data_IF_739128467519
#
_entry.id   IF_739128467519
#
_cell.length_a   1.000
_cell.length_b   1.000
_cell.length_c   1.000
_cell.angle_alpha   90.00
_cell.angle_beta   90.00
_cell.angle_gamma   90.00
#
_symmetry.space_group_name_H-M   'P 1'
#
loop_
_entity.id
_entity.type
_entity.pdbx_description
1 polymer ?
#
# COMPACT_ATOMS: atom_id res chain seq x y z
N UNK A 1 -6.05 10.02 37.61
CA UNK A 1 -5.57 11.40 38.61
C UNK A 1 -4.67 11.82 37.87
N UNK A 2 -4.67 12.93 37.08
CA UNK A 2 -4.08 14.26 37.47
C UNK A 2 -4.47 15.31 36.47
N UNK A 3 -4.91 15.89 36.56
CA UNK A 3 -6.23 16.88 35.53
C UNK A 3 -5.04 17.81 35.46
N UNK A 4 -5.11 18.05 33.71
CA UNK A 4 -4.11 19.47 33.31
C UNK A 4 -5.18 20.57 32.55
N UNK A 5 -5.72 21.48 33.58
CA UNK A 5 -6.28 22.55 33.58
C UNK A 5 -5.44 23.73 32.07
N UNK A 6 -6.32 23.88 30.94
CA UNK A 6 -5.24 25.13 29.86
C UNK A 6 -6.62 26.21 30.18
N UNK A 7 -5.78 26.74 30.74
CA UNK A 7 -6.27 28.38 30.68
C UNK A 7 -6.52 29.32 29.50
N UNK A 8 -7.76 29.30 29.28
CA UNK A 8 -7.91 30.47 28.21
C UNK A 8 -7.05 31.43 28.13
N UNK A 9 -6.80 32.22 27.48
CA UNK A 9 -6.60 33.99 27.40
C UNK A 9 -8.05 34.19 27.23
N UNK A 10 -8.37 35.76 27.66
CA UNK A 10 -8.92 36.50 26.39
C UNK A 10 -8.36 37.75 25.44
N UNK A 11 -9.49 37.30 24.77
CA UNK A 11 -8.77 38.02 23.28
C UNK A 11 -9.48 39.63 23.39
N UNK A 12 -8.43 41.18 23.78
CA UNK A 12 -8.21 42.12 24.23
C UNK A 12 -9.35 42.64 22.65
N UNK A 13 -10.34 43.56 23.25
CA UNK A 13 -11.16 44.39 21.98
C UNK A 13 -10.30 45.42 21.87
N UNK A 14 -10.26 45.98 20.68
CA UNK A 14 -9.54 47.23 20.30
C UNK A 14 -10.51 48.13 21.23
N UNK A 15 -10.29 49.39 21.38
CA UNK A 15 -10.60 50.56 21.77
C UNK A 15 -10.84 51.50 20.61
N UNK A 16 -12.82 52.07 20.35
CA UNK A 16 -12.65 52.82 19.58
C UNK A 16 -12.22 54.07 20.22
N UNK A 17 -10.97 54.39 19.13
CA UNK A 17 -9.96 55.78 19.84
C UNK A 17 -11.46 56.79 18.63
N UNK A 18 -11.97 58.36 19.27
CA UNK A 18 -13.03 58.93 18.65
C UNK A 18 -11.44 60.02 18.12
N UNK A 19 -11.59 60.35 16.82
CA UNK A 19 -10.49 61.12 16.41
C UNK A 19 -11.85 62.35 16.12
N UNK A 20 -12.02 63.09 16.86
CA UNK A 20 -12.27 64.59 17.11
C UNK A 20 -11.41 65.35 15.97
N UNK A 21 -11.63 65.54 14.81
CA UNK A 21 -11.35 66.28 13.54
C UNK A 21 -11.89 67.77 13.41
N UNK A 22 -11.37 68.59 14.31
CA UNK A 22 -11.58 69.99 14.33
C UNK A 22 -11.68 70.59 12.68
N UNK A 23 -12.83 70.67 12.09
CA UNK A 23 -12.34 71.77 10.80
C UNK A 23 -12.19 73.24 10.99
N UNK A 24 -11.25 73.57 10.40
CA UNK A 24 -10.90 74.91 10.46
C UNK A 24 -12.22 75.48 9.77
N UNK A 25 -12.93 77.05 10.25
CA UNK A 25 -13.89 77.51 9.41
C UNK A 25 -12.98 78.58 8.36
N UNK A 26 -12.92 78.05 7.19
CA UNK A 26 -12.39 79.11 6.36
C UNK A 26 -13.54 79.76 5.64
N UNK A 27 -13.25 81.19 6.36
CA UNK A 27 -14.19 82.04 5.55
C UNK A 27 -14.41 82.12 4.45
N UNK A 28 -15.48 82.01 4.33
CA UNK A 28 -16.65 82.75 2.97
C UNK A 28 -15.88 83.90 1.99
N UNK A 29 -15.17 84.02 0.44
CA UNK A 29 -15.16 84.51 -0.42
C UNK A 29 -16.24 84.49 -1.67
N UNK A 30 -17.16 85.22 -1.09
CA UNK A 30 -18.09 84.86 -2.17
C UNK A 30 -17.69 86.07 -2.95
N UNK A 31 -17.20 86.06 -4.25
CA UNK A 31 -17.40 86.83 -5.40
C UNK A 31 -16.28 85.99 -6.29
N UNK A 32 -16.74 85.30 -7.96
CA UNK A 32 -16.12 85.42 -8.61
C UNK A 32 -16.75 83.24 -9.27
N UNK A 33 -17.72 83.68 -10.03
CA UNK A 33 -18.04 82.58 -10.92
C UNK A 33 -19.52 82.11 -11.50
N UNK A 34 -20.24 83.60 -11.57
CA UNK A 34 -21.43 83.43 -12.01
C UNK A 34 -20.90 83.55 -13.54
N UNK A 35 -20.53 82.40 -14.55
CA UNK A 35 -20.83 82.90 -16.22
C UNK A 35 -20.01 81.32 -16.52
N UNK A 36 -20.74 80.35 -16.21
CA UNK A 36 -19.80 79.31 -17.15
C UNK A 36 -21.59 78.06 -16.96
N UNK A 37 -22.11 78.29 -18.45
CA UNK A 37 -22.68 77.31 -19.03
C UNK A 37 -23.95 76.63 -18.20
N UNK A 38 -24.50 77.31 -18.22
CA UNK A 38 -25.96 76.16 -18.24
C UNK A 38 -26.00 75.10 -19.76
N UNK A 39 -24.83 74.58 -19.29
CA UNK A 39 -24.92 73.27 -20.60
C UNK A 39 -26.45 72.58 -19.96
N UNK A 40 -27.79 72.19 -20.81
CA UNK A 40 -28.43 71.63 -20.04
C UNK A 40 -28.07 70.01 -19.84
N UNK A 41 -28.65 70.08 -18.43
CA UNK A 41 -28.31 68.77 -17.40
C UNK A 41 -28.59 67.45 -18.32
N UNK A 42 -29.27 67.85 -19.17
CA UNK A 42 -29.46 66.29 -20.32
C UNK A 42 -29.00 66.39 -21.02
N UNK A 43 -27.84 67.15 -21.41
CA UNK A 43 -26.70 66.85 -22.60
C UNK A 43 -25.33 66.32 -21.70
N UNK A 44 -24.92 66.51 -20.87
CA UNK A 44 -23.91 66.28 -19.92
C UNK A 44 -24.47 64.49 -19.29
N UNK A 45 -25.78 64.16 -18.74
CA UNK A 45 -26.30 63.10 -18.83
C UNK A 45 -26.82 62.04 -20.19
N UNK A 46 -26.50 62.33 -21.04
CA UNK A 46 -26.86 61.74 -22.52
C UNK A 46 -25.18 61.24 -22.98
N UNK A 47 -24.48 62.16 -22.77
CA UNK A 47 -22.81 62.00 -22.75
C UNK A 47 -22.46 61.10 -21.72
N UNK A 48 -22.54 61.33 -20.81
CA UNK A 48 -22.33 60.00 -19.84
C UNK A 48 -22.79 58.80 -19.61
N UNK A 49 -24.33 58.63 -20.44
CA UNK A 49 -25.15 57.48 -20.60
C UNK A 49 -24.11 56.74 -21.84
N UNK A 50 -24.19 57.77 -22.88
CA UNK A 50 -23.14 57.17 -24.01
C UNK A 50 -21.70 56.78 -23.67
N UNK A 51 -21.11 57.41 -22.82
CA UNK A 51 -19.61 56.83 -23.09
C UNK A 51 -19.69 55.68 -21.76
N UNK A 52 -20.82 55.75 -20.67
CA UNK A 52 -20.68 54.31 -20.33
C UNK A 52 -21.43 53.13 -20.88
N UNK A 53 -22.25 53.33 -21.79
CA UNK A 53 -22.58 52.23 -22.80
C UNK A 53 -21.22 51.92 -23.71
N UNK A 54 -21.00 52.71 -24.18
CA UNK A 54 -19.69 52.47 -25.17
C UNK A 54 -18.33 51.94 -24.42
N UNK A 55 -18.21 52.10 -23.21
CA UNK A 55 -17.27 51.61 -22.79
C UNK A 55 -17.49 49.92 -22.21
N UNK A 56 -18.63 49.90 -21.50
CA UNK A 56 -18.97 48.12 -21.72
C UNK A 56 -19.25 47.45 -22.60
N UNK A 57 -19.77 48.09 -23.61
CA UNK A 57 -19.22 47.33 -24.80
C UNK A 57 -17.92 47.39 -25.53
N UNK A 58 -17.34 47.74 -25.17
CA UNK A 58 -15.61 47.83 -25.91
C UNK A 58 -15.20 46.51 -24.72
N UNK A 59 -15.65 46.75 -23.59
CA UNK A 59 -15.27 45.67 -22.48
C UNK A 59 -15.53 44.05 -23.00
N UNK A 60 -17.12 43.68 -23.84
CA UNK A 60 -17.66 42.82 -23.59
C UNK A 60 -17.11 42.18 -25.31
N UNK A 61 -16.44 43.43 -26.16
CA UNK A 61 -16.08 43.22 -27.33
C UNK A 61 -15.04 42.21 -27.38
N UNK A 62 -13.95 43.16 -26.16
CA UNK A 62 -12.57 42.89 -25.74
C UNK A 62 -12.46 41.22 -25.01
N UNK A 63 -13.70 41.33 -24.49
CA UNK A 63 -13.75 40.20 -23.37
C UNK A 63 -14.25 38.78 -24.44
N UNK A 64 -14.73 39.01 -25.81
CA UNK A 64 -15.20 38.26 -26.02
C UNK A 64 -14.12 37.52 -27.38
N UNK A 65 -13.58 38.69 -27.78
CA UNK A 65 -12.26 38.56 -29.18
C UNK A 65 -11.12 37.19 -27.66
N UNK A 66 -11.26 38.04 -26.62
CA UNK A 66 -10.25 36.69 -25.94
C UNK A 66 -10.70 35.69 -25.72
N UNK A 67 -11.48 35.65 -25.51
CA UNK A 67 -12.54 33.87 -25.01
C UNK A 67 -12.23 33.21 -26.62
N UNK A 68 -12.08 34.13 -27.68
CA UNK A 68 -12.08 33.26 -29.02
C UNK A 68 -10.47 32.82 -29.02
N UNK A 69 -9.66 33.32 -28.50
CA UNK A 69 -8.06 33.06 -28.39
C UNK A 69 -7.71 31.65 -27.40
N UNK A 70 -8.38 31.40 -26.41
CA UNK A 70 -7.97 30.82 -25.17
C UNK A 70 -8.47 29.19 -25.39
N UNK A 71 -9.20 29.17 -26.61
CA UNK A 71 -8.86 27.59 -26.72
C UNK A 71 -7.73 27.17 -27.62
N UNK A 72 -7.09 27.86 -28.19
CA UNK A 72 -6.29 27.79 -29.10
C UNK A 72 -4.80 27.71 -28.67
N UNK A 73 -4.71 28.55 -27.52
CA UNK A 73 -3.90 28.35 -26.31
C UNK A 73 -3.54 27.26 -25.57
N UNK A 74 -5.09 26.54 -25.40
CA UNK A 74 -5.07 25.67 -24.46
C UNK A 74 -4.37 24.23 -25.67
N UNK A 75 -4.77 24.64 -26.74
CA UNK A 75 -4.21 23.79 -27.84
C UNK A 75 -2.93 23.24 -27.68
N UNK A 76 -2.23 24.53 -27.90
CA UNK A 76 -0.69 24.99 -27.66
C UNK A 76 0.22 24.42 -26.66
N UNK A 77 -0.71 24.74 -25.07
CA UNK A 77 -0.13 24.54 -23.91
C UNK A 77 -0.29 22.90 -23.64
N UNK A 78 -1.31 22.11 -24.41
CA UNK A 78 -1.06 20.56 -24.53
C UNK A 78 -0.43 20.03 -25.63
N UNK A 79 0.23 20.80 -26.70
CA UNK A 79 0.57 20.27 -27.82
C UNK A 79 2.29 20.61 -27.16
N UNK A 80 2.41 21.65 -26.26
CA UNK A 80 4.04 21.84 -25.11
C UNK A 80 4.06 20.68 -24.09
N UNK A 81 3.45 20.27 -23.76
CA UNK A 81 3.18 19.39 -22.56
C UNK A 81 3.30 20.10 -21.30
N UNK A 82 2.80 21.64 -21.37
CA UNK A 82 2.88 22.50 -19.77
C UNK A 82 1.38 22.51 -19.74
N UNK A 83 1.08 21.41 -19.02
CA UNK A 83 -0.57 21.57 -18.25
C UNK A 83 -0.68 22.40 -17.10
N UNK A 84 0.41 23.09 -16.65
CA UNK A 84 -0.07 24.17 -15.80
C UNK A 84 -0.41 25.30 -16.17
N UNK A 85 0.11 25.36 -17.61
CA UNK A 85 -0.25 26.50 -18.20
C UNK A 85 -1.75 26.24 -19.04
N UNK A 86 -2.29 25.04 -19.38
CA UNK A 86 -3.45 24.07 -19.24
C UNK A 86 -4.24 24.41 -18.81
N UNK A 87 -3.83 24.11 -17.81
CA UNK A 87 -4.99 24.20 -15.98
C UNK A 87 -5.41 26.06 -16.78
N UNK A 88 -4.44 26.80 -16.08
CA UNK A 88 -4.26 27.77 -15.84
C UNK A 88 -5.13 28.45 -16.90
N UNK A 89 -5.28 28.50 -18.33
CA UNK A 89 -6.30 29.35 -19.46
C UNK A 89 -7.31 28.51 -19.38
N UNK A 90 -7.54 27.17 -19.15
CA UNK A 90 -8.62 26.29 -18.48
C UNK A 90 -9.86 27.25 -18.03
N UNK A 91 -9.43 27.44 -16.79
CA UNK A 91 -9.81 28.11 -15.43
C UNK A 91 -10.21 29.62 -15.84
N UNK A 92 -9.40 30.23 -16.85
CA UNK A 92 -9.85 31.75 -17.61
C UNK A 92 -10.99 31.38 -18.36
N UNK A 93 -10.80 30.58 -19.33
CA UNK A 93 -12.05 30.47 -20.32
C UNK A 93 -13.16 30.21 -19.37
N UNK A 94 -13.05 28.98 -18.19
CA UNK A 94 -14.59 29.13 -17.45
C UNK A 94 -14.99 29.74 -16.70
N UNK A 95 -14.21 31.27 -16.03
CA UNK A 95 -14.11 32.40 -15.58
C UNK A 95 -14.90 33.26 -16.17
N UNK A 96 -14.62 33.24 -17.88
CA UNK A 96 -15.47 34.14 -18.63
C UNK A 96 -16.22 33.68 -19.27
N UNK A 97 -16.71 32.60 -19.61
CA UNK A 97 -18.39 31.80 -19.48
C UNK A 97 -19.13 31.13 -17.94
N UNK A 98 -18.79 31.78 -17.33
CA UNK A 98 -19.37 31.86 -16.08
C UNK A 98 -20.78 32.36 -15.87
N UNK A 99 -21.52 32.80 -17.05
CA UNK A 99 -22.68 33.04 -17.11
C UNK A 99 -23.17 31.73 -18.31
N UNK A 100 -22.69 30.94 -18.59
CA UNK A 100 -22.82 29.80 -19.73
C UNK A 100 -22.44 28.61 -18.74
N UNK A 101 -22.18 27.84 -19.36
CA UNK A 101 -21.50 26.16 -18.98
C UNK A 101 -20.17 26.08 -18.79
N UNK A 102 -19.92 27.29 -18.68
CA UNK A 102 -18.27 27.46 -18.36
C UNK A 102 -17.23 26.59 -19.33
N UNK A 103 -16.21 26.03 -18.74
CA UNK A 103 -15.64 25.42 -19.75
C UNK A 103 -14.92 23.75 -18.98
N UNK A 104 -15.86 22.91 -18.73
CA UNK A 104 -15.90 21.67 -17.96
C UNK A 104 -14.78 20.39 -18.40
N UNK A 105 -14.99 20.63 -20.25
CA UNK A 105 -14.05 19.81 -20.74
C UNK A 105 -12.61 19.70 -20.56
N UNK A 106 -12.77 21.60 -21.56
CA UNK A 106 -11.40 22.02 -21.42
C UNK A 106 -10.34 21.31 -20.45
N UNK A 107 -11.17 22.02 -18.82
CA UNK A 107 -10.77 21.67 -17.43
C UNK A 107 -10.46 20.18 -17.09
N UNK A 108 -11.42 19.23 -17.88
CA UNK A 108 -11.22 18.23 -17.33
C UNK A 108 -9.91 17.54 -18.40
N UNK A 109 -9.81 17.83 -19.23
CA UNK A 109 -8.67 17.13 -20.78
C UNK A 109 -7.16 17.96 -19.65
N UNK A 110 -7.50 19.34 -19.71
CA UNK A 110 -6.17 19.26 -19.20
C UNK A 110 -5.63 19.03 -17.65
N UNK A 111 -6.36 18.76 -16.84
CA UNK A 111 -6.22 17.87 -15.77
C UNK A 111 -5.68 16.32 -15.69
N UNK A 112 -6.65 15.82 -17.20
CA UNK A 112 -6.43 14.24 -17.38
C UNK A 112 -5.25 14.57 -17.76
N UNK A 113 -4.91 15.24 -18.14
CA UNK A 113 -3.34 15.26 -19.32
C UNK A 113 -2.47 15.42 -18.35
N UNK A 114 -2.84 16.17 -17.51
CA UNK A 114 -1.46 16.41 -15.89
C UNK A 114 -1.36 14.95 -15.48
N UNK A 115 -2.47 14.36 -14.88
CA UNK A 115 -2.45 13.90 -13.92
C UNK A 115 -1.79 12.17 -14.93
N UNK A 116 -2.12 12.01 -16.16
CA UNK A 116 -1.90 11.29 -17.01
C UNK A 116 0.17 11.22 -17.00
N UNK A 117 0.83 12.45 -17.07
CA UNK A 117 2.18 12.86 -16.75
C UNK A 117 2.90 12.74 -15.64
N UNK A 118 2.10 13.27 -14.34
CA UNK A 118 2.44 12.77 -13.10
C UNK A 118 2.64 11.68 -12.93
N UNK A 119 1.55 10.90 -13.20
CA UNK A 119 1.66 8.80 -13.03
C UNK A 119 2.34 8.39 -13.91
N UNK A 120 3.02 9.01 -15.12
CA UNK A 120 4.23 8.16 -15.93
C UNK A 120 5.68 8.65 -15.25
N UNK A 121 5.94 10.35 -14.08
CA UNK A 121 6.53 10.90 -13.94
C UNK A 121 7.19 9.72 -12.53
N UNK A 122 6.10 8.72 -12.34
CA UNK A 122 6.22 7.89 -10.93
C UNK A 122 5.75 9.04 -9.83
N UNK A 123 4.88 10.06 -9.93
CA UNK A 123 4.07 11.00 -8.51
C UNK A 123 3.19 10.32 -8.58
N UNK A 124 2.85 9.06 -8.18
CA UNK A 124 1.77 8.99 -8.18
C UNK A 124 0.37 9.24 -7.19
N UNK A 125 1.02 10.24 -5.99
CA UNK A 125 0.27 11.08 -4.77
C UNK A 125 -0.33 12.00 -5.91
N UNK A 126 0.18 12.53 -6.17
CA UNK A 126 -0.26 14.10 -7.04
C UNK A 126 -1.08 13.76 -8.54
N UNK A 127 -1.35 12.86 -9.34
CA UNK A 127 -2.11 11.90 -9.94
C UNK A 127 -2.84 11.31 -9.50
N UNK A 128 -2.73 10.66 -8.69
CA UNK A 128 -4.15 10.39 -8.01
C UNK A 128 -5.01 11.44 -7.17
N UNK A 129 -4.74 12.20 -6.29
CA UNK A 129 -5.34 13.31 -6.24
C UNK A 129 -6.04 14.48 -6.97
N UNK A 130 -5.42 14.17 -8.47
CA UNK A 130 -5.61 15.06 -9.73
C UNK A 130 -7.24 14.24 -10.11
N UNK A 131 -6.93 13.01 -10.44
CA UNK A 131 -7.68 11.87 -11.17
C UNK A 131 -9.64 11.86 -10.24
N UNK A 132 -8.50 11.95 -8.86
CA UNK A 132 -9.74 12.39 -7.79
C UNK A 132 -10.77 13.15 -7.94
N UNK A 133 -10.02 14.40 -8.03
CA UNK A 133 -10.08 15.48 -8.24
C UNK A 133 -11.49 15.63 -9.72
N UNK A 134 -10.94 15.08 -11.09
CA UNK A 134 -11.96 14.78 -12.00
C UNK A 134 -12.99 14.36 -11.46
N UNK A 135 -12.73 12.95 -11.02
CA UNK A 135 -13.72 12.03 -10.78
C UNK A 135 -15.01 12.86 -10.04
N UNK A 136 -14.59 13.70 -8.81
CA UNK A 136 -15.25 14.34 -8.14
C UNK A 136 -16.16 15.58 -8.62
N UNK A 137 -15.23 16.27 -9.82
CA UNK A 137 -15.66 17.53 -10.18
C UNK A 137 -17.16 17.21 -11.52
N UNK A 138 -17.15 15.94 -11.87
CA UNK A 138 -18.18 15.18 -13.15
C UNK A 138 -18.27 15.71 -14.41
N UNK A 139 -16.85 16.47 -14.48
CA UNK A 139 -16.70 16.69 -15.81
C UNK A 139 -15.87 15.86 -16.90
N UNK A 140 -16.29 15.60 -17.93
CA UNK A 140 -15.61 15.08 -18.65
C UNK A 140 -16.35 13.32 -19.21
N UNK A 141 -15.68 12.72 -19.51
CA UNK A 141 -15.57 10.63 -19.23
C UNK A 141 -15.80 10.54 -17.91
N UNK A 142 -16.68 10.42 -17.44
CA UNK A 142 -17.17 9.64 -15.94
C UNK A 142 -16.26 8.58 -15.60
N UNK A 143 -16.95 7.69 -16.65
CA UNK A 143 -16.86 6.19 -16.39
C UNK A 143 -15.23 6.11 -16.76
N UNK A 144 -14.45 6.46 -17.81
CA UNK A 144 -13.33 6.91 -18.27
C UNK A 144 -12.74 6.94 -16.71
N UNK A 145 -12.84 8.17 -16.26
CA UNK A 145 -11.96 8.58 -15.34
C UNK A 145 -11.84 7.97 -13.78
N UNK A 146 -13.13 7.21 -13.73
CA UNK A 146 -13.44 6.20 -12.48
C UNK A 146 -12.45 4.97 -12.65
N UNK A 147 -12.57 4.43 -14.29
CA UNK A 147 -12.01 3.17 -15.06
C UNK A 147 -10.15 3.17 -14.34
N UNK A 148 -9.87 4.67 -14.74
CA UNK A 148 -8.74 4.79 -14.89
C UNK A 148 -7.73 5.45 -13.38
N UNK A 149 -8.67 5.68 -12.36
CA UNK A 149 -8.47 5.98 -11.00
C UNK A 149 -8.38 4.33 -10.27
N UNK A 150 -9.33 3.53 -10.77
CA UNK A 150 -9.01 2.15 -10.13
C UNK A 150 -7.92 1.44 -10.90
N UNK A 151 -7.38 1.45 -11.89
CA UNK A 151 -6.58 0.76 -12.61
C UNK A 151 -5.42 1.45 -12.19
N UNK A 152 -4.97 2.59 -11.62
CA UNK A 152 -3.70 3.01 -11.19
C UNK A 152 -3.93 2.83 -8.83
N UNK A 153 -5.50 2.51 -8.73
CA UNK A 153 -5.25 1.97 -7.16
C UNK A 153 -4.96 0.63 -7.46
N UNK A 154 -5.32 -0.26 -8.18
CA UNK A 154 -4.75 -1.70 -8.20
C UNK A 154 -3.39 -1.98 -8.65
N UNK A 155 -2.65 -0.94 -9.43
CA UNK A 155 -1.37 -1.01 -9.65
C UNK A 155 -0.29 -0.83 -8.66
N UNK A 156 -1.29 0.34 -8.01
CA UNK A 156 -0.08 0.71 -6.73
C UNK A 156 -0.69 -0.45 -5.48
N UNK A 157 -1.89 -1.13 -5.23
CA UNK A 157 -1.67 -2.42 -4.92
C UNK A 157 -0.26 -3.67 -4.90
N UNK A 158 -0.45 -3.92 -6.37
CA UNK A 158 0.65 -4.62 -6.84
C UNK A 158 1.69 -4.45 -6.50
N UNK A 159 2.28 -3.01 -6.99
CA UNK A 159 3.39 -2.81 -6.36
C UNK A 159 4.17 -2.68 -4.86
N UNK A 160 2.95 -2.22 -4.09
CA UNK A 160 3.21 -2.40 -2.50
C UNK A 160 3.64 -4.19 -2.46
N UNK A 161 2.85 -5.06 -3.08
CA UNK A 161 2.78 -6.43 -1.91
C UNK A 161 4.26 -6.82 -3.57
N UNK A 162 4.73 -5.98 -4.17
CA UNK A 162 6.34 -6.50 -5.25
C UNK A 162 7.41 -6.38 -3.94
N UNK A 163 7.22 -5.02 -3.77
CA UNK A 163 7.80 -4.36 -2.91
C UNK A 163 8.06 -4.81 -1.05
N UNK A 164 6.56 -5.60 -0.52
CA UNK A 164 6.72 -6.42 0.11
C UNK A 164 7.74 -7.70 -0.09
N UNK A 165 6.92 -8.34 -0.69
CA UNK A 165 7.62 -9.57 -0.75
C UNK A 165 9.49 -9.54 -1.20
N UNK A 166 9.62 -8.43 -1.33
CA UNK A 166 11.33 -7.85 -1.28
C UNK A 166 11.79 -7.42 0.15
N UNK A 167 11.07 -7.29 1.01
CA UNK A 167 11.38 -7.51 2.20
C UNK A 167 11.65 -5.84 2.99
N UNK A 168 10.53 -4.89 1.44
CA UNK A 168 10.67 -3.31 1.96
C UNK A 168 9.25 -2.78 2.49
N UNK A 169 9.08 -3.49 3.68
CA UNK A 169 7.75 -3.32 4.08
C UNK A 169 7.77 -2.25 4.61
N UNK A 170 8.27 -1.36 4.86
CA UNK A 170 7.94 0.44 5.12
C UNK A 170 7.69 1.00 3.96
N UNK A 171 8.36 0.73 2.71
CA UNK A 171 8.20 1.88 1.38
C UNK A 171 6.65 1.07 0.95
N UNK A 172 6.45 -0.14 1.23
CA UNK A 172 4.90 -0.36 0.44
C UNK A 172 3.62 0.09 1.49
N UNK A 173 3.87 0.36 2.51
CA UNK A 173 3.30 0.89 3.86
C UNK A 173 3.41 2.45 3.36
N UNK A 174 4.03 2.84 2.94
CA UNK A 174 4.37 4.43 2.47
C UNK A 174 3.58 4.68 1.24
N UNK A 175 3.76 3.37 -0.06
CA UNK A 175 2.91 3.72 -1.07
C UNK A 175 1.30 3.36 -0.97
N UNK A 176 0.86 2.55 -0.23
CA UNK A 176 -0.49 2.76 0.21
C UNK A 176 -1.38 3.50 1.08
N UNK A 177 -0.28 4.53 1.73
CA UNK A 177 -0.91 5.43 2.54
C UNK A 177 -1.75 6.74 1.77
N UNK A 178 -1.50 7.19 0.69
CA UNK A 178 -2.43 8.20 -0.09
C UNK A 178 -3.69 7.41 0.09
N UNK A 179 -3.98 5.90 -0.50
CA UNK A 179 -4.91 4.91 -1.24
C UNK A 179 -6.25 5.46 0.01
N UNK A 180 -5.54 5.31 1.10
CA UNK A 180 -6.76 5.15 2.96
C UNK A 180 -7.82 5.96 2.50
N UNK A 181 -7.73 7.43 1.97
CA UNK A 181 -8.76 8.06 1.33
C UNK A 181 -10.30 7.68 0.97
N UNK A 182 -9.73 6.64 0.34
CA UNK A 182 -11.02 6.53 -1.01
C UNK A 182 -11.54 4.94 -0.39
N UNK A 183 -10.57 4.05 -0.63
CA UNK A 183 -10.75 2.62 -0.49
C UNK A 183 -10.65 1.92 1.22
N UNK A 184 -10.78 2.70 2.09
CA UNK A 184 -10.28 2.90 3.30
C UNK A 184 -10.49 1.55 4.02
N UNK A 185 -11.46 0.89 4.04
CA UNK A 185 -11.57 -0.83 4.34
C UNK A 185 -10.76 -1.75 3.62
N UNK A 186 -10.33 -1.46 2.48
CA UNK A 186 -9.81 -2.65 1.72
C UNK A 186 -8.18 -2.55 2.07
N UNK A 187 -8.17 -0.97 1.85
CA UNK A 187 -6.55 -0.70 1.91
C UNK A 187 -6.02 -0.74 3.34
N UNK A 188 -6.64 -0.50 4.62
CA UNK A 188 -6.59 -0.93 5.42
C UNK A 188 -6.33 -2.13 6.41
N UNK A 189 -7.05 -3.13 5.17
CA UNK A 189 -6.53 -4.44 5.64
C UNK A 189 -6.01 -4.97 5.16
N UNK A 190 -5.51 -4.78 3.67
CA UNK A 190 -4.19 -4.96 3.03
C UNK A 190 -2.80 -4.46 3.65
N UNK A 191 -3.18 -3.23 4.35
CA UNK A 191 -1.78 -2.81 5.74
C UNK A 191 -1.82 -3.46 6.72
N UNK A 192 -2.70 -4.03 6.93
CA UNK A 192 -2.74 -4.63 8.27
C UNK A 192 -2.29 -6.49 8.12
N UNK A 193 -2.95 -6.76 7.00
CA UNK A 193 -2.59 -8.24 6.91
C UNK A 193 -1.29 -8.27 6.49
N UNK A 194 -0.11 -6.89 5.76
CA UNK A 194 1.28 -7.04 5.19
C UNK A 194 1.92 -7.35 6.48
N UNK A 195 1.30 -6.29 7.92
CA UNK A 195 2.52 -5.84 9.10
C UNK A 195 2.25 -7.12 9.97
N UNK A 196 0.79 -7.94 9.73
CA UNK A 196 0.85 -9.25 10.38
C UNK A 196 1.63 -10.49 10.14
N UNK A 197 2.00 -10.56 8.60
CA UNK A 197 2.67 -11.58 8.03
C UNK A 197 4.08 -11.33 8.53
N UNK A 198 4.26 -10.11 8.22
CA UNK A 198 6.00 -9.58 8.53
C UNK A 198 6.35 -9.84 10.43
N UNK A 199 5.20 -9.40 10.96
CA UNK A 199 5.56 -9.47 12.81
C UNK A 199 5.41 -11.13 12.71
N UNK A 200 4.70 -11.90 12.53
CA UNK A 200 4.95 -13.22 12.49
C UNK A 200 6.16 -13.79 11.87
N UNK A 201 6.40 -13.79 10.56
CA UNK A 201 7.59 -14.21 10.38
C UNK A 201 8.84 -13.74 11.09
N UNK A 202 8.89 -12.35 11.67
CA UNK A 202 9.87 -11.84 12.47
C UNK A 202 10.02 -12.20 13.81
N UNK A 203 8.79 -12.77 14.59
CA UNK A 203 8.52 -13.68 15.22
C UNK A 203 9.15 -14.62 15.27
N UNK A 204 9.30 -15.65 14.45
CA UNK A 204 9.53 -16.86 14.08
C UNK A 204 11.23 -16.61 13.63
N UNK A 205 11.74 -15.56 13.39
CA UNK A 205 13.00 -15.75 12.96
C UNK A 205 13.65 -15.42 14.04
N UNK A 206 12.30 -14.89 15.21
CA UNK A 206 13.81 -14.67 16.40
C UNK A 206 14.27 -15.75 17.30
N UNK A 207 13.06 -16.51 17.17
CA UNK A 207 12.74 -17.73 17.84
C UNK A 207 13.08 -18.96 17.03
N UNK A 208 13.53 -19.00 15.79
CA UNK A 208 14.71 -19.67 14.99
C UNK A 208 16.27 -19.08 15.92
N UNK A 209 16.66 -17.87 15.95
CA UNK A 209 18.06 -17.65 16.41
C UNK A 209 18.01 -18.37 17.85
N UNK A 210 17.38 -18.17 18.72
CA UNK A 210 17.11 -18.89 20.31
C UNK A 210 17.79 -20.13 20.00
N UNK A 211 16.55 -20.75 19.50
CA UNK A 211 16.72 -22.71 19.20
C UNK A 211 17.82 -22.80 18.48
N UNK A 212 18.90 -22.33 17.71
CA UNK A 212 19.77 -22.71 17.08
C UNK A 212 20.86 -22.55 18.11
N UNK A 213 20.63 -21.45 18.63
CA UNK A 213 22.04 -21.58 19.71
C UNK A 213 21.85 -22.00 21.02
N UNK A 214 20.35 -22.85 21.47
CA UNK A 214 20.28 -24.05 22.30
C UNK A 214 20.66 -24.91 22.08
N UNK A 215 20.98 -24.97 20.21
CA UNK A 215 20.94 -26.77 19.86
C UNK A 215 19.57 -27.62 20.08
N UNK A 216 19.13 -26.59 19.76
CA UNK A 216 17.29 -27.48 19.73
C UNK A 216 16.94 -27.46 18.52
N UNK A 217 17.39 -28.32 17.57
CA UNK A 217 17.43 -28.61 15.91
C UNK A 217 15.82 -28.96 15.53
N UNK A 218 15.33 -29.78 16.15
CA UNK A 218 14.06 -29.94 15.64
C UNK A 218 13.01 -28.62 15.70
N UNK A 219 13.45 -28.19 17.12
CA UNK A 219 12.08 -26.93 17.13
C UNK A 219 12.40 -25.74 16.45
N UNK A 220 14.23 -25.74 16.66
CA UNK A 220 14.46 -24.66 15.28
C UNK A 220 13.81 -24.87 13.34
N UNK A 221 13.67 -26.26 13.18
CA UNK A 221 13.52 -26.66 11.80
C UNK A 221 11.75 -26.28 11.92
N UNK A 222 11.13 -26.39 12.51
CA UNK A 222 9.68 -25.85 12.47
C UNK A 222 9.28 -24.26 12.94
N UNK A 223 10.25 -23.85 13.05
CA UNK A 223 10.46 -22.43 13.33
C UNK A 223 10.67 -22.15 11.45
N UNK A 224 11.18 -22.36 11.02
CA UNK A 224 12.13 -22.44 9.59
C UNK A 224 10.45 -22.75 8.80
N UNK A 225 10.11 -24.08 9.06
CA UNK A 225 8.43 -24.39 7.99
C UNK A 225 7.57 -22.99 8.25
N UNK A 226 7.97 -22.59 9.33
CA UNK A 226 6.75 -21.50 9.62
C UNK A 226 6.70 -20.00 8.81
N UNK A 227 8.33 -20.09 8.29
CA UNK A 227 8.28 -18.61 7.85
C UNK A 227 7.76 -18.53 6.56
N UNK A 228 6.93 -18.05 6.24
CA UNK A 228 5.91 -18.21 5.22
C UNK A 228 6.06 -16.81 4.07
N UNK A 229 7.30 -16.15 4.59
CA UNK A 229 7.37 -14.91 3.84
C UNK A 229 8.85 -15.18 2.56
N UNK A 230 8.65 -14.76 1.66
CA UNK A 230 9.63 -15.14 0.84
C UNK A 230 11.17 -14.27 1.19
N UNK A 231 11.38 -13.01 1.67
CA UNK A 231 12.66 -12.83 1.79
C UNK A 231 12.97 -13.14 3.00
N UNK A 232 12.00 -13.90 4.17
CA UNK A 232 12.47 -14.46 5.36
C UNK A 232 12.98 -15.14 5.51
N UNK A 233 12.64 -16.37 4.15
CA UNK A 233 12.97 -17.45 4.20
C UNK A 233 14.24 -17.48 3.34
N UNK A 234 14.78 -16.62 2.31
CA UNK A 234 15.62 -16.36 1.79
C UNK A 234 16.55 -16.21 3.24
N UNK A 235 16.43 -14.60 3.72
CA UNK A 235 17.46 -15.24 4.89
C UNK A 235 17.47 -15.85 6.09
N UNK A 236 16.85 -16.64 6.25
CA UNK A 236 16.88 -17.79 7.16
C UNK A 236 18.21 -19.33 6.29
N UNK A 237 17.99 -18.91 5.24
CA UNK A 237 18.60 -20.13 3.73
C UNK A 237 19.93 -20.42 4.55
N UNK A 238 21.22 -20.18 5.41
CA UNK A 238 22.10 -20.77 6.04
C UNK A 238 21.86 -21.15 7.14
N UNK A 239 20.81 -20.63 7.90
CA UNK A 239 20.91 -21.56 9.12
C UNK A 239 19.39 -22.45 9.09
N UNK A 240 19.21 -22.76 7.78
CA UNK A 240 18.54 -23.88 7.62
C UNK A 240 19.48 -25.50 7.23
N UNK A 241 20.66 -24.99 6.17
CA UNK A 241 21.53 -25.70 6.00
C UNK A 241 22.36 -26.26 7.01
N UNK A 242 22.60 -25.22 8.15
CA UNK A 242 23.20 -25.74 9.37
C UNK A 242 22.02 -26.73 10.48
N UNK A 243 20.72 -26.23 10.36
CA UNK A 243 19.79 -26.98 11.21
C UNK A 243 19.56 -28.03 10.74
N UNK A 244 19.67 -28.74 9.33
CA UNK A 244 19.64 -29.83 8.46
C UNK A 244 20.75 -30.68 8.62
N UNK A 245 21.54 -29.94 8.50
CA UNK A 245 23.23 -30.41 8.27
C UNK A 245 23.61 -31.30 9.88
N UNK A 246 22.84 -30.65 11.27
CA UNK A 246 22.64 -30.69 12.39
C UNK A 246 21.95 -32.20 13.03
N UNK A 247 20.80 -31.93 11.95
CA UNK A 247 19.61 -33.26 12.50
C UNK A 247 20.45 -34.23 11.51
N UNK A 248 20.93 -34.26 10.56
CA UNK A 248 20.80 -35.25 10.01
C UNK A 248 22.52 -36.19 10.84
N UNK A 249 23.88 -35.34 11.53
CA UNK A 249 24.12 -35.56 12.17
C UNK A 249 23.43 -36.36 13.56
N UNK A 250 22.51 -35.78 13.69
CA UNK A 250 22.09 -36.45 15.10
C UNK A 250 21.28 -37.86 14.43
N UNK A 251 20.77 -37.99 13.71
CA UNK A 251 20.07 -39.18 12.89
C UNK A 251 21.23 -40.28 13.03
N UNK A 252 22.55 -39.90 12.14
CA UNK A 252 23.53 -40.69 11.53
C UNK A 252 24.52 -41.59 13.11
N UNK A 253 24.40 -40.37 14.20
CA UNK A 253 24.78 -40.61 15.43
C UNK A 253 23.67 -42.04 16.32
N UNK A 254 22.32 -41.48 15.96
CA UNK A 254 21.37 -42.25 16.75
C UNK A 254 21.66 -44.01 16.00
N UNK A 255 21.56 -43.61 14.83
CA UNK A 255 21.44 -45.10 13.85
C UNK A 255 22.56 -45.56 14.47
N UNK A 256 23.96 -45.42 14.35
CA UNK A 256 25.11 -46.03 15.26
C UNK A 256 25.15 -46.60 16.31
N UNK A 257 24.49 -45.71 17.30
CA UNK A 257 23.85 -46.03 18.97
C UNK A 257 22.84 -47.15 18.59
N UNK A 258 22.01 -47.31 17.38
CA UNK A 258 20.73 -48.20 17.28
C UNK A 258 21.55 -49.85 16.89
N UNK A 259 22.62 -49.69 16.56
CA UNK A 259 23.44 -50.87 15.74
C UNK A 259 24.72 -51.16 16.97
N UNK A 260 24.71 -50.93 18.28
CA UNK A 260 25.27 -51.57 18.74
C UNK A 260 25.75 -53.16 18.43
N UNK A 261 27.01 -53.59 17.82
CA UNK A 261 27.42 -54.61 17.19
C UNK A 261 26.07 -55.67 17.31
N UNK A 262 24.98 -55.80 16.31
CA UNK A 262 23.95 -56.39 16.22
C UNK A 262 24.64 -58.01 17.42
N UNK A 263 23.90 -58.25 18.41
CA UNK A 263 24.38 -59.19 18.90
C UNK A 263 24.25 -60.58 17.86
N UNK A 264 25.50 -61.38 17.93
CA UNK A 264 26.01 -62.02 16.87
C UNK A 264 24.30 -63.39 17.20
N UNK A 265 23.97 -63.26 17.64
CA UNK A 265 22.75 -64.30 17.99
C UNK A 265 20.99 -63.33 17.49
N UNK A 266 21.45 -62.21 16.77
CA UNK A 266 20.02 -61.95 16.31
C UNK A 266 19.83 -62.24 14.89
N UNK A 267 18.61 -62.84 14.68
CA UNK A 267 18.08 -63.29 13.28
C UNK A 267 17.74 -62.06 13.00
N UNK A 268 18.38 -61.43 11.95
CA UNK A 268 17.81 -60.11 11.24
C UNK A 268 18.07 -60.26 9.32
N UNK A 269 17.18 -59.44 8.74
CA UNK A 269 17.79 -58.89 7.45
C UNK A 269 16.89 -60.20 6.65
N UNK A 270 16.90 -60.23 5.78
CA UNK A 270 16.54 -60.64 4.17
C UNK A 270 15.76 -62.06 4.51
N UNK A 271 16.35 -62.65 5.51
CA UNK A 271 15.89 -63.89 5.75
C UNK A 271 14.83 -64.23 6.92
N UNK A 272 15.09 -63.06 7.87
CA UNK A 272 13.59 -63.26 8.70
C UNK A 272 12.84 -62.46 7.91
N UNK A 273 12.40 -60.91 7.51
CA UNK A 273 11.66 -61.10 6.26
C UNK A 273 11.07 -61.82 5.24
N UNK A 274 11.42 -62.58 4.60
CA UNK A 274 11.70 -63.69 3.67
C UNK A 274 10.64 -64.93 4.41
N UNK A 275 10.88 -65.14 5.54
CA UNK A 275 10.20 -65.97 5.93
C UNK A 275 8.96 -65.46 6.87
N UNK A 276 9.04 -64.15 7.43
CA UNK A 276 7.71 -62.76 8.13
C UNK A 276 6.88 -62.99 6.76
N UNK A 277 7.86 -62.90 5.05
CA UNK A 277 6.49 -62.96 4.30
C UNK A 277 5.66 -64.02 3.68
N UNK A 278 6.20 -65.26 4.15
CA UNK A 278 5.81 -66.30 3.94
C UNK A 278 4.19 -66.84 4.62
N UNK A 279 4.56 -65.99 5.77
CA UNK A 279 3.96 -66.07 7.14
C UNK A 279 2.31 -65.77 6.47
N UNK A 280 2.47 -64.31 6.29
CA UNK A 280 1.46 -63.62 6.05
C UNK A 280 0.87 -64.23 4.92
N UNK A 281 1.67 -64.41 3.49
CA UNK A 281 0.61 -64.80 2.80
C UNK A 281 -0.41 -65.67 3.07
N UNK A 282 -0.24 -66.52 4.50
CA UNK A 282 -0.84 -67.77 4.52
C UNK A 282 -1.81 -67.09 5.50
N UNK A 283 -2.07 -65.82 5.75
CA UNK A 283 -3.04 -64.83 6.38
C UNK A 283 -3.08 -65.09 8.05
N UNK A 284 -2.11 -64.92 7.62
CA UNK A 284 -1.56 -64.82 9.52
C UNK A 284 -1.21 -63.53 9.84
N UNK A 285 -1.90 -63.50 11.07
CA UNK A 285 -1.47 -61.31 11.05
C UNK A 285 -0.12 -60.50 12.09
N UNK A 286 0.24 -59.97 11.61
CA UNK A 286 1.64 -59.75 11.41
C UNK A 286 2.61 -60.27 12.83
N UNK A 287 1.54 -59.84 13.97
CA UNK A 287 2.43 -60.29 15.02
C UNK A 287 2.80 -62.18 15.41
N UNK A 288 1.93 -62.70 14.82
CA UNK A 288 1.78 -63.89 14.87
C UNK A 288 2.69 -64.74 13.39
N UNK A 289 3.17 -63.85 12.03
CA UNK A 289 4.03 -63.99 10.84
C UNK A 289 5.20 -63.65 11.69
N UNK A 290 5.69 -63.12 12.52
CA UNK A 290 6.63 -62.45 12.97
C UNK A 290 7.24 -63.68 13.45
N UNK A 291 6.49 -63.92 14.67
CA UNK A 291 6.78 -64.67 16.02
C UNK A 291 7.14 -66.00 14.84
N UNK A 292 6.01 -66.31 14.54
CA UNK A 292 6.26 -67.53 13.46
C UNK A 292 7.55 -67.91 13.04
N UNK A 293 7.90 -66.87 11.66
CA UNK A 293 8.93 -66.89 11.23
C UNK A 293 10.39 -66.95 11.78
N UNK A 294 10.25 -66.16 13.03
CA UNK A 294 11.37 -66.35 14.25
C UNK A 294 11.97 -67.54 14.62
N UNK A 295 10.67 -68.49 14.87
CA UNK A 295 10.95 -69.87 14.95
C UNK A 295 10.98 -70.74 13.83
N UNK A 296 10.68 -70.40 12.74
CA UNK A 296 10.88 -71.09 11.87
C UNK A 296 12.85 -71.47 11.40
N UNK A 297 13.44 -69.92 11.21
CA UNK A 297 14.44 -70.13 11.41
C UNK A 297 15.69 -70.08 12.77
N UNK A 298 14.66 -70.74 13.66
CA UNK A 298 15.39 -71.48 15.08
C UNK A 298 15.43 -70.57 16.30
N UNK A 299 14.93 -69.23 16.12
CA UNK A 299 15.20 -67.91 16.49
C UNK A 299 13.83 -67.97 17.77
N UNK A 300 13.93 -67.40 18.73
CA UNK A 300 12.93 -67.05 19.69
C UNK A 300 13.14 -65.70 19.79
N UNK A 301 11.21 -64.74 19.77
CA UNK A 301 11.29 -63.56 19.97
C UNK A 301 11.12 -63.03 21.21
N UNK A 302 12.12 -62.19 21.15
CA UNK A 302 12.28 -61.33 22.71
C UNK A 302 11.89 -59.83 22.28
N UNK A 303 11.42 -59.42 23.55
CA UNK A 303 11.17 -58.17 23.14
C UNK A 303 11.76 -56.87 24.11
N UNK A 304 12.04 -56.83 23.78
CA UNK A 304 13.05 -55.09 24.22
C UNK A 304 12.96 -53.76 24.43
N UNK A 305 12.10 -53.42 25.46
CA UNK A 305 11.13 -52.08 25.32
C UNK A 305 9.75 -52.19 24.05
N UNK A 306 9.83 -51.28 23.29
CA UNK A 306 9.01 -51.06 22.35
C UNK A 306 9.06 -51.90 21.12
N UNK A 307 10.47 -52.37 20.84
CA UNK A 307 11.24 -52.77 20.10
C UNK A 307 10.91 -54.61 20.26
N UNK A 308 10.84 -55.85 18.77
CA UNK A 308 11.16 -57.25 19.63
C UNK A 308 12.23 -57.61 17.98
N UNK A 309 12.82 -58.54 18.85
CA UNK A 309 13.86 -59.13 18.23
C UNK A 309 13.83 -60.77 17.57
N UNK A 310 14.12 -61.39 16.85
CA UNK A 310 14.35 -62.47 16.77
C UNK A 310 15.48 -62.82 17.44
N UNK A 311 16.21 -63.65 18.47
CA UNK A 311 17.25 -64.17 19.05
C UNK A 311 17.55 -65.85 18.39
N UNK A 312 18.26 -65.85 17.87
CA UNK A 312 18.67 -67.32 17.85
C UNK A 312 19.00 -68.47 18.81
N UNK A 313 17.98 -69.16 19.07
CA UNK A 313 18.10 -70.06 20.60
C UNK A 313 19.59 -70.47 20.61
N UNK A 314 20.30 -70.46 21.64
CA UNK A 314 21.35 -71.13 22.05
C UNK A 314 20.87 -73.16 21.91
N UNK A 315 21.96 -73.71 21.65
CA UNK A 315 21.66 -74.69 22.30
C UNK A 315 22.05 -75.13 23.42
N UNK A 316 20.53 -75.57 24.28
CA UNK A 316 21.35 -75.68 25.84
C UNK A 316 22.59 -76.84 25.86
N UNK A 317 23.22 -76.67 27.21
CA UNK A 317 24.40 -77.95 26.94
C UNK A 317 23.52 -79.03 27.54
#
# INVERSE_FOLDING_TARGET
>A
MASAHTGGRPIARPSTGAWNIRCPSIKQNQRWAHTFLAAPRHLLLRLWGVGTLGLVLAMAAGAYWWEQQLPERIQSALNAKDYDACIRTSEQLAALRWLGDGAPEEQALCRQKHAEQLWEQGDSVAALALQQQLVASGHGDLDAHRVTLERWHEALKDQAVALFRQGELQKALDLLAPLKGHARSSISQLSATLMEIWNRNQLEQRRLVQLVEQERWWEALDSLNKLDHPWWQQQASATRQEVESAIQALDEAQQHQQHPAMHADVISGDRLDAAVEDQLLQGLDPWTAFSMGCSDLGGRVEEDGPESFCRRSSPSP
#
